data_IF_663723512954
#
_entry.id   IF_663723512954
#
_cell.length_a   1.000
_cell.length_b   1.000
_cell.length_c   1.000
_cell.angle_alpha   90.00
_cell.angle_beta   90.00
_cell.angle_gamma   90.00
#
_symmetry.space_group_name_H-M   'P 1'
#
loop_
_entity.id
_entity.type
_entity.pdbx_description
1 polymer ?
#
# COMPACT_ATOMS: atom_id res chain seq x y z
N UNK A 1 31.61 -13.70 8.85
CA UNK A 1 31.14 -15.02 9.41
C UNK A 1 31.92 -15.51 10.15
N UNK A 2 31.69 -16.43 10.68
CA UNK A 2 32.94 -16.88 12.23
C UNK A 2 32.95 -18.50 11.66
N UNK A 3 34.39 -18.27 11.23
CA UNK A 3 34.78 -20.06 10.62
C UNK A 3 33.93 -21.20 11.65
N UNK A 4 34.12 -20.86 12.52
CA UNK A 4 32.99 -21.90 13.53
C UNK A 4 31.86 -22.88 13.01
N UNK A 5 30.91 -21.32 12.49
CA UNK A 5 29.23 -21.91 12.50
C UNK A 5 29.76 -22.79 11.04
N UNK A 6 30.61 -22.60 10.35
CA UNK A 6 30.48 -23.30 8.51
C UNK A 6 30.80 -24.71 8.73
N UNK A 7 31.78 -25.38 10.35
CA UNK A 7 32.59 -26.53 10.46
C UNK A 7 30.81 -27.34 11.09
N UNK A 8 30.13 -26.73 11.71
CA UNK A 8 29.37 -27.55 12.50
C UNK A 8 28.06 -27.83 11.11
N UNK A 9 27.69 -26.95 10.31
CA UNK A 9 26.95 -26.95 9.34
C UNK A 9 27.58 -27.89 8.20
N UNK A 10 29.27 -28.25 7.83
CA UNK A 10 29.66 -28.61 6.95
C UNK A 10 29.56 -30.24 7.49
N UNK A 11 29.80 -30.12 8.73
CA UNK A 11 29.39 -31.82 9.81
C UNK A 11 28.23 -32.38 9.57
N UNK A 12 27.13 -31.58 9.95
CA UNK A 12 25.64 -31.67 9.09
C UNK A 12 25.44 -32.61 8.19
N UNK A 13 26.28 -32.01 7.03
CA UNK A 13 25.57 -31.51 5.47
C UNK A 13 26.36 -32.93 5.46
N UNK A 14 27.98 -33.41 6.12
CA UNK A 14 28.41 -34.65 5.57
C UNK A 14 27.50 -36.21 5.93
N UNK A 15 26.88 -36.04 7.11
CA UNK A 15 26.39 -36.82 7.71
C UNK A 15 24.47 -37.42 7.42
N UNK A 16 24.33 -36.24 6.92
CA UNK A 16 23.00 -36.65 6.40
C UNK A 16 23.28 -37.39 4.79
N UNK A 17 23.95 -37.80 4.45
CA UNK A 17 23.30 -38.89 3.08
C UNK A 17 24.76 -40.05 3.39
N UNK A 18 24.71 -40.17 5.44
CA UNK A 18 25.76 -41.51 5.64
C UNK A 18 24.63 -42.23 6.92
N UNK A 19 24.63 -43.46 6.75
CA UNK A 19 23.80 -44.42 7.70
C UNK A 19 24.48 -43.86 8.84
N UNK A 20 26.06 -44.33 9.26
CA UNK A 20 26.70 -44.44 10.10
C UNK A 20 28.24 -43.52 9.73
N UNK A 21 28.77 -42.96 10.29
CA UNK A 21 30.34 -43.29 9.97
C UNK A 21 30.73 -42.82 11.71
N UNK A 22 32.23 -42.03 11.41
CA UNK A 22 33.15 -41.96 12.80
C UNK A 22 33.65 -40.99 12.64
N UNK A 23 34.49 -40.30 13.77
CA UNK A 23 34.56 -38.95 14.31
C UNK A 23 36.03 -38.45 13.05
N UNK A 24 36.56 -40.00 13.22
CA UNK A 24 38.08 -39.60 12.32
C UNK A 24 37.51 -39.60 10.87
N UNK A 25 36.61 -40.29 10.23
CA UNK A 25 36.34 -40.02 8.92
C UNK A 25 35.98 -39.09 8.28
N UNK A 26 34.76 -38.42 9.42
CA UNK A 26 34.31 -36.79 9.52
C UNK A 26 35.87 -36.12 9.66
N UNK A 27 36.42 -36.16 10.43
CA UNK A 27 37.36 -35.12 10.76
C UNK A 27 38.36 -35.10 9.30
N UNK A 28 38.71 -36.38 8.55
CA UNK A 28 39.78 -36.56 7.23
C UNK A 28 38.86 -35.82 6.31
N UNK A 29 37.61 -36.44 6.36
CA UNK A 29 36.89 -35.48 4.67
C UNK A 29 36.89 -34.06 4.94
N UNK A 30 36.84 -33.49 6.17
CA UNK A 30 36.48 -32.19 5.94
C UNK A 30 37.75 -31.71 6.48
N UNK A 31 38.73 -31.56 6.79
CA UNK A 31 40.11 -31.19 6.56
C UNK A 31 40.21 -31.14 8.13
N UNK A 32 39.73 -31.55 9.37
CA UNK A 32 39.76 -30.70 10.37
C UNK A 32 40.99 -30.55 11.26
N UNK A 33 40.99 -29.17 11.64
CA UNK A 33 42.56 -29.12 12.56
C UNK A 33 42.06 -29.93 13.66
N UNK A 34 43.63 -29.93 14.88
CA UNK A 34 43.13 -30.47 15.91
C UNK A 34 42.05 -30.07 16.89
N UNK A 35 41.95 -28.77 16.70
CA UNK A 35 40.84 -28.00 17.79
C UNK A 35 39.89 -28.04 17.28
N UNK A 36 39.23 -27.74 16.20
CA UNK A 36 38.04 -27.97 15.69
C UNK A 36 37.30 -29.45 15.88
N UNK A 37 38.40 -31.16 15.85
CA UNK A 37 37.91 -31.92 16.21
C UNK A 37 37.39 -32.06 17.46
N UNK A 38 38.51 -31.60 18.59
CA UNK A 38 38.35 -31.40 19.71
C UNK A 38 37.19 -31.03 20.17
N UNK A 39 36.36 -29.82 19.45
CA UNK A 39 35.33 -29.22 20.06
C UNK A 39 34.41 -30.07 19.45
N UNK A 40 34.32 -30.65 18.04
CA UNK A 40 32.85 -31.07 17.79
C UNK A 40 32.97 -32.87 18.85
N UNK A 41 34.15 -33.24 18.88
CA UNK A 41 34.25 -34.59 19.81
C UNK A 41 33.52 -34.19 21.09
N UNK A 42 33.55 -32.73 22.05
CA UNK A 42 32.93 -32.80 22.73
C UNK A 42 30.99 -32.20 23.19
N UNK A 43 31.09 -31.63 21.84
CA UNK A 43 29.81 -32.03 21.92
C UNK A 43 28.27 -33.38 20.91
N UNK A 44 29.36 -33.95 20.35
CA UNK A 44 29.05 -35.70 20.59
C UNK A 44 29.16 -36.19 21.70
N UNK A 45 30.20 -36.33 22.38
CA UNK A 45 30.13 -36.52 24.16
C UNK A 45 28.77 -35.82 24.48
N UNK A 46 28.51 -34.69 24.79
CA UNK A 46 26.97 -34.23 25.54
C UNK A 46 26.09 -34.53 24.71
N UNK A 47 25.72 -34.99 23.24
CA UNK A 47 24.51 -35.61 23.04
C UNK A 47 24.12 -34.19 22.10
N UNK A 48 24.79 -33.01 21.65
CA UNK A 48 24.30 -32.27 21.01
C UNK A 48 24.14 -32.31 19.68
N UNK A 49 25.03 -32.76 18.99
CA UNK A 49 25.02 -33.14 17.82
C UNK A 49 25.11 -34.62 17.55
N UNK A 50 24.51 -35.43 16.47
CA UNK A 50 25.41 -36.66 16.36
C UNK A 50 25.07 -37.98 17.90
N UNK A 51 24.43 -39.08 17.24
CA UNK A 51 23.73 -39.81 17.82
C UNK A 51 25.32 -41.06 18.92
N UNK A 52 25.40 -41.05 19.38
CA UNK A 52 26.28 -42.50 20.10
C UNK A 52 25.96 -43.22 21.26
N UNK A 53 26.38 -44.40 20.87
CA UNK A 53 25.74 -45.59 21.95
C UNK A 53 26.98 -45.61 23.31
N UNK A 54 28.02 -44.70 23.14
CA UNK A 54 28.70 -44.76 24.51
C UNK A 54 28.73 -44.19 25.70
N UNK A 55 29.16 -44.65 27.14
CA UNK A 55 28.90 -43.82 28.20
C UNK A 55 30.79 -43.17 28.09
N UNK A 56 31.12 -41.59 27.83
CA UNK A 56 32.03 -40.79 27.74
C UNK A 56 32.47 -41.06 26.71
N UNK A 57 32.09 -40.60 25.29
CA UNK A 57 32.37 -40.72 24.07
C UNK A 57 33.82 -40.19 24.11
N UNK A 58 34.11 -38.99 25.02
CA UNK A 58 35.09 -37.79 24.70
C UNK A 58 36.42 -38.72 25.34
N UNK A 59 36.30 -39.23 26.65
CA UNK A 59 37.55 -39.94 26.90
C UNK A 59 37.55 -41.36 26.48
N UNK A 60 37.07 -42.22 25.71
CA UNK A 60 37.04 -43.36 25.26
C UNK A 60 37.95 -43.36 24.63
N UNK A 61 38.99 -45.04 25.16
CA UNK A 61 40.21 -45.00 24.40
C UNK A 61 40.79 -45.55 22.69
N UNK A 62 39.21 -45.83 22.40
CA UNK A 62 39.11 -46.12 21.30
C UNK A 62 37.56 -45.06 20.38
N UNK A 63 37.78 -43.97 20.89
CA UNK A 63 36.71 -43.03 20.23
C UNK A 63 36.25 -43.12 18.75
N UNK A 64 37.72 -43.23 17.96
CA UNK A 64 37.54 -43.01 16.50
C UNK A 64 36.98 -44.68 15.90
N UNK A 65 36.54 -45.23 16.57
CA UNK A 65 36.17 -46.64 16.07
C UNK A 65 34.47 -46.47 16.56
N UNK A 66 33.77 -45.46 17.15
CA UNK A 66 32.60 -45.35 18.16
C UNK A 66 31.70 -44.91 16.56
N UNK A 67 30.63 -45.36 16.41
CA UNK A 67 29.58 -45.36 14.94
C UNK A 67 29.12 -44.26 15.81
N UNK A 68 28.66 -42.73 14.83
CA UNK A 68 27.56 -41.70 15.04
C UNK A 68 26.65 -41.88 14.21
N UNK A 69 25.51 -41.30 14.77
CA UNK A 69 24.50 -41.38 13.79
C UNK A 69 23.34 -39.90 13.49
N UNK A 70 23.31 -39.92 12.65
CA UNK A 70 22.76 -38.33 12.46
C UNK A 70 21.36 -38.87 13.03
N UNK A 71 20.86 -37.80 13.30
CA UNK A 71 19.55 -37.76 13.94
C UNK A 71 18.56 -36.56 13.29
N UNK A 72 17.38 -36.67 13.94
CA UNK A 72 16.36 -36.12 13.23
C UNK A 72 16.53 -34.27 14.16
N UNK A 73 16.83 -34.92 15.02
CA UNK A 73 17.32 -33.30 15.69
C UNK A 73 18.29 -32.49 14.88
N UNK A 74 19.25 -33.51 14.12
CA UNK A 74 20.53 -32.99 13.30
C UNK A 74 19.95 -32.30 12.11
N UNK A 75 18.80 -33.43 11.38
CA UNK A 75 18.22 -32.43 10.24
C UNK A 75 16.95 -31.39 10.78
N UNK A 76 16.61 -31.22 11.69
CA UNK A 76 16.22 -29.82 11.83
C UNK A 76 16.59 -28.42 11.70
N UNK A 77 18.20 -29.34 12.69
CA UNK A 77 19.42 -27.97 12.16
C UNK A 77 19.33 -27.23 11.21
N UNK A 78 20.11 -28.38 10.26
CA UNK A 78 20.18 -28.28 9.29
C UNK A 78 19.03 -27.53 8.23
N UNK A 79 17.89 -27.52 8.31
CA UNK A 79 16.78 -27.43 8.01
C UNK A 79 17.08 -25.55 8.33
N UNK A 80 16.88 -25.70 9.64
CA UNK A 80 16.62 -24.31 10.06
C UNK A 80 17.86 -23.25 9.60
N UNK A 81 19.00 -23.95 9.47
CA UNK A 81 20.31 -22.96 8.72
C UNK A 81 19.86 -22.70 7.28
N UNK A 82 19.54 -23.73 6.39
CA UNK A 82 18.93 -23.42 5.07
C UNK A 82 17.72 -22.27 5.15
N UNK A 83 17.09 -22.38 5.81
CA UNK A 83 15.84 -21.46 5.61
C UNK A 83 16.17 -19.86 6.47
N UNK A 84 17.10 -19.72 7.07
CA UNK A 84 17.76 -18.82 7.75
C UNK A 84 18.23 -17.91 6.42
N UNK A 85 19.19 -18.82 6.04
CA UNK A 85 20.19 -18.85 4.67
C UNK A 85 19.17 -17.91 3.23
N UNK A 86 17.76 -18.81 3.58
CA UNK A 86 17.05 -18.24 2.33
C UNK A 86 16.55 -16.85 2.81
N UNK A 87 15.85 -17.22 4.23
CA UNK A 87 15.41 -15.72 4.67
C UNK A 87 16.39 -14.53 4.62
N UNK A 88 17.63 -14.69 4.35
CA UNK A 88 18.56 -13.88 4.46
C UNK A 88 18.76 -12.82 2.63
N UNK A 89 19.06 -14.03 1.68
CA UNK A 89 19.04 -14.09 0.66
C UNK A 89 17.75 -13.33 0.02
N UNK A 90 16.46 -13.95 0.41
CA UNK A 90 15.44 -13.34 0.69
C UNK A 90 15.33 -11.60 1.17
N UNK A 91 15.34 -10.91 2.04
CA UNK A 91 15.89 -9.67 2.86
C UNK A 91 16.54 -9.64 2.11
N UNK A 92 17.92 -9.47 1.77
CA UNK A 92 18.49 -8.95 0.70
C UNK A 92 17.64 -8.04 -0.92
N UNK A 93 17.34 -8.93 -1.70
CA UNK A 93 16.66 -9.27 -2.52
C UNK A 93 15.49 -8.02 -2.38
N UNK A 94 15.00 -8.38 -1.16
CA UNK A 94 13.41 -7.36 -0.91
C UNK A 94 14.30 -5.83 -0.83
N UNK A 95 15.48 -5.62 -0.31
CA UNK A 95 16.30 -4.43 -0.20
C UNK A 95 16.32 -3.69 -1.17
N UNK A 96 17.09 -4.46 -2.06
CA UNK A 96 17.29 -4.08 -3.69
C UNK A 96 16.39 -3.39 -4.23
N UNK A 97 15.11 -4.02 -3.91
CA UNK A 97 14.13 -3.93 -4.93
C UNK A 97 13.22 -2.46 -4.78
N UNK A 98 13.05 -2.47 -2.92
CA UNK A 98 12.80 -1.31 -2.39
C UNK A 98 13.96 0.20 -2.28
N UNK A 99 15.53 -0.21 -2.78
CA UNK A 99 16.38 0.74 -3.18
C UNK A 99 15.82 0.88 -4.50
N UNK A 100 15.58 0.03 -5.71
CA UNK A 100 15.27 0.65 -6.84
C UNK A 100 13.81 1.75 -6.97
N UNK A 101 13.17 1.12 -6.17
CA UNK A 101 11.89 2.08 -5.64
C UNK A 101 11.85 3.23 -5.50
N UNK A 102 12.96 3.49 -4.28
CA UNK A 102 13.06 4.42 -3.54
C UNK A 102 13.86 5.68 -4.84
N UNK A 103 14.79 5.26 -5.93
CA UNK A 103 15.31 5.77 -6.72
C UNK A 103 14.14 6.15 -7.59
N UNK A 104 13.22 5.38 -8.56
CA UNK A 104 11.98 5.76 -8.94
C UNK A 104 11.23 6.47 -8.38
N UNK A 105 11.12 7.17 -7.47
CA UNK A 105 10.47 7.31 -6.57
C UNK A 105 10.93 9.01 -6.51
N UNK A 106 12.03 9.25 -6.50
CA UNK A 106 12.51 10.14 -6.48
C UNK A 106 12.83 11.02 -7.80
N UNK A 107 12.86 9.97 -9.12
CA UNK A 107 13.21 10.78 -10.12
C UNK A 107 11.77 10.97 -10.15
N UNK A 108 10.34 10.72 -10.31
CA UNK A 108 8.90 10.81 -10.21
C UNK A 108 8.86 12.28 -9.91
N UNK A 109 9.01 11.98 -8.49
CA UNK A 109 8.74 13.46 -7.87
C UNK A 109 9.55 14.73 -8.63
N UNK A 110 10.62 14.73 -9.02
CA UNK A 110 11.71 15.25 -9.47
C UNK A 110 10.75 16.05 -10.94
N UNK A 111 10.35 14.64 -11.62
CA UNK A 111 10.20 15.43 -13.11
C UNK A 111 8.54 15.89 -12.97
N UNK A 112 7.65 15.63 -12.04
CA UNK A 112 6.48 15.56 -11.92
C UNK A 112 6.81 17.26 -11.49
N UNK A 113 7.53 17.68 -10.72
CA UNK A 113 7.87 19.13 -10.00
C UNK A 113 8.66 20.23 -11.29
N UNK A 114 9.12 19.39 -12.44
CA UNK A 114 9.65 20.29 -13.45
C UNK A 114 8.20 20.50 -14.31
N UNK A 115 7.41 19.14 -14.64
CA UNK A 115 6.12 19.51 -15.47
C UNK A 115 5.15 20.56 -14.70
N UNK A 116 5.26 20.83 -13.95
CA UNK A 116 3.97 21.60 -12.93
C UNK A 116 4.88 23.06 -13.09
N UNK A 117 6.36 23.08 -13.06
CA UNK A 117 6.58 24.38 -13.10
C UNK A 117 6.54 25.09 -14.74
N UNK A 118 6.46 24.17 -15.65
CA UNK A 118 6.57 24.14 -16.84
C UNK A 118 4.75 24.72 -17.15
N UNK A 119 3.96 24.10 -16.96
CA UNK A 119 2.53 24.67 -16.87
C UNK A 119 1.79 25.13 -15.93
N UNK A 120 2.84 25.85 -15.30
CA UNK A 120 2.47 27.41 -14.68
C UNK A 120 3.13 28.31 -15.43
N UNK A 121 4.06 27.81 -16.15
CA UNK A 121 4.84 29.14 -16.71
C UNK A 121 4.16 29.38 -18.29
N UNK A 122 3.35 28.09 -18.72
CA UNK A 122 3.04 28.02 -19.90
C UNK A 122 1.90 28.94 -19.85
N UNK A 123 1.63 29.91 -21.24
CA UNK A 123 0.39 30.93 -21.33
C UNK A 123 -0.78 29.97 -21.45
N UNK A 124 -1.87 30.04 -20.78
CA UNK A 124 -2.89 29.18 -20.96
C UNK A 124 -3.56 29.79 -21.96
N UNK A 125 -3.14 29.22 -23.15
CA UNK A 125 -3.77 28.67 -24.25
C UNK A 125 -4.94 28.25 -24.32
N UNK A 126 -6.24 28.79 -24.21
CA UNK A 126 -7.43 27.87 -23.74
C UNK A 126 -7.54 27.37 -25.26
N UNK A 127 -7.99 25.99 -25.65
CA UNK A 127 -8.09 25.35 -26.63
C UNK A 127 -8.71 26.41 -27.61
N UNK A 128 -8.27 26.85 -29.10
CA UNK A 128 -9.34 27.47 -29.86
C UNK A 128 -11.08 26.93 -29.67
N UNK A 129 -11.14 26.04 -29.82
CA UNK A 129 -12.39 25.12 -29.75
C UNK A 129 -12.94 26.21 -28.55
N UNK A 130 -12.41 26.07 -27.14
CA UNK A 130 -13.21 26.53 -26.29
C UNK A 130 -13.19 28.15 -26.16
N UNK A 131 -11.99 29.00 -26.83
CA UNK A 131 -12.79 30.56 -26.85
C UNK A 131 -13.62 30.53 -27.99
N UNK A 132 -13.97 29.87 -29.22
CA UNK A 132 -15.04 29.94 -30.38
C UNK A 132 -16.50 29.86 -29.63
N UNK A 133 -16.23 28.48 -28.60
CA UNK A 133 -17.57 28.24 -27.74
C UNK A 133 -18.22 29.33 -26.89
N UNK A 134 -17.01 30.17 -26.13
CA UNK A 134 -17.29 30.95 -25.24
C UNK A 134 -17.94 32.25 -26.01
N UNK A 135 -17.12 32.65 -27.34
CA UNK A 135 -17.51 33.48 -27.86
C UNK A 135 -19.00 33.54 -28.39
N UNK A 136 -19.60 32.27 -29.33
CA UNK A 136 -20.78 32.01 -29.60
C UNK A 136 -21.61 32.00 -28.69
N UNK A 137 -21.70 31.84 -27.83
CA UNK A 137 -22.17 31.61 -26.27
C UNK A 137 -22.91 33.03 -26.01
N UNK A 138 -21.83 34.09 -25.56
CA UNK A 138 -21.99 35.73 -25.42
C UNK A 138 -22.44 36.19 -26.56
N UNK A 139 -22.33 35.77 -27.77
CA UNK A 139 -23.06 36.51 -29.28
C UNK A 139 -24.68 35.87 -29.07
N UNK A 140 -24.90 34.75 -28.42
CA UNK A 140 -25.94 34.05 -28.33
C UNK A 140 -26.76 34.71 -27.19
N UNK A 141 -26.31 35.03 -26.20
CA UNK A 141 -26.62 35.53 -24.98
C UNK A 141 -27.20 37.27 -24.81
N UNK A 142 -26.48 38.07 -26.35
CA UNK A 142 -26.57 39.19 -26.31
C UNK A 142 -27.88 39.75 -27.01
N UNK A 143 -28.67 39.10 -27.65
CA UNK A 143 -30.05 39.13 -28.08
C UNK A 143 -30.89 38.79 -27.25
N UNK A 144 -30.54 37.82 -26.53
CA UNK A 144 -31.47 37.06 -25.42
C UNK A 144 -31.91 37.64 -24.36
N UNK A 145 -30.57 38.62 -24.15
CA UNK A 145 -30.74 40.07 -22.65
C UNK A 145 -31.32 41.32 -23.07
N UNK A 146 -31.03 41.60 -24.19
CA UNK A 146 -32.02 42.40 -25.28
C UNK A 146 -33.22 42.17 -25.72
N UNK A 147 -34.07 41.10 -25.49
CA UNK A 147 -34.96 40.72 -25.53
C UNK A 147 -35.90 40.34 -24.28
N UNK A 148 -34.90 39.82 -23.34
CA UNK A 148 -35.53 40.09 -21.82
C UNK A 148 -35.92 41.57 -21.53
N UNK A 149 -35.16 42.74 -22.09
CA UNK A 149 -35.14 43.89 -21.31
C UNK A 149 -36.30 44.54 -22.05
N UNK A 150 -36.75 44.09 -23.70
CA UNK A 150 -37.80 44.26 -24.23
C UNK A 150 -38.78 43.85 -23.71
N UNK A 151 -39.16 42.66 -22.87
CA UNK A 151 -40.11 42.01 -22.18
C UNK A 151 -40.74 42.79 -21.31
N UNK A 152 -39.66 43.42 -20.46
CA UNK A 152 -39.95 43.69 -18.87
C UNK A 152 -40.27 45.13 -19.47
N UNK A 153 -39.81 46.30 -20.42
CA UNK A 153 -40.66 47.34 -20.56
C UNK A 153 -41.85 46.81 -21.16
N UNK A 154 -42.44 46.03 -21.91
CA UNK A 154 -43.56 45.58 -22.37
C UNK A 154 -44.65 45.32 -21.31
N UNK A 155 -43.61 44.57 -20.36
CA UNK A 155 -44.63 44.08 -19.07
C UNK A 155 -44.80 45.04 -18.02
N UNK A 156 -43.77 46.60 -18.01
CA UNK A 156 -44.66 47.22 -17.09
C UNK A 156 -45.76 48.54 -17.70
N UNK A 157 -46.33 48.26 -18.41
CA UNK A 157 -47.15 48.80 -19.13
C UNK A 157 -48.53 48.49 -19.25
N UNK A 158 -48.87 46.85 -18.71
CA UNK A 158 -50.73 46.49 -18.80
C UNK A 158 -50.78 46.30 -16.97
N UNK A 159 -49.84 46.62 -16.30
CA UNK A 159 -50.02 46.69 -14.57
C UNK A 159 -50.87 47.81 -14.27
N UNK A 160 -50.83 48.70 -14.82
CA UNK A 160 -51.56 49.71 -14.24
C UNK A 160 -52.75 50.06 -14.83
N UNK A 161 -53.41 49.63 -15.64
CA UNK A 161 -54.16 49.30 -16.31
C UNK A 161 -55.61 48.33 -15.56
N UNK A 162 -55.08 47.05 -15.28
CA UNK A 162 -55.72 46.16 -14.45
C UNK A 162 -56.62 46.66 -12.96
N UNK A 163 -55.69 47.24 -12.50
CA UNK A 163 -55.56 47.94 -11.37
C UNK A 163 -56.59 49.38 -10.82
N UNK A 164 -56.72 49.99 -12.55
CA UNK A 164 -58.05 51.00 -12.85
C UNK A 164 -59.32 50.34 -12.86
N UNK A 165 -59.56 48.98 -13.15
CA UNK A 165 -60.45 48.59 -13.70
C UNK A 165 -60.85 47.85 -12.30
N UNK A 166 -60.38 47.26 -11.49
CA UNK A 166 -60.86 46.36 -10.03
C UNK A 166 -61.49 47.81 -9.32
N UNK A 167 -61.05 48.88 -9.26
CA UNK A 167 -61.73 50.17 -8.24
C UNK A 167 -62.69 50.24 -8.25
N UNK A 168 -63.20 49.99 -10.08
CA UNK A 168 -64.40 50.97 -10.12
C UNK A 168 -65.43 49.59 -10.31
N UNK A 169 -65.38 48.76 -10.01
CA UNK A 169 -66.45 47.54 -10.26
C UNK A 169 -66.77 47.00 -8.48
N UNK A 170 -66.54 48.33 -7.37
CA UNK A 170 -66.51 47.42 -6.32
C UNK A 170 -67.39 48.53 -5.50
N UNK A 171 -68.82 48.33 -6.21
CA UNK A 171 -69.54 49.50 -5.07
C UNK A 171 -70.46 48.53 -4.37
N UNK A 172 -70.56 48.80 -2.75
CA UNK A 172 -70.92 48.19 -1.64
C UNK A 172 -72.44 48.33 -1.54
N UNK A 173 -72.31 46.55 -1.60
CA UNK A 173 -74.20 46.23 -1.27
C UNK A 173 -74.32 46.87 -0.02
N UNK A 174 -75.83 47.48 0.31
CA UNK A 174 -76.27 47.92 1.16
C UNK A 174 -77.55 47.58 1.25
N UNK A 175 -77.89 46.23 2.51
CA UNK A 175 -79.41 45.87 2.16
C UNK A 175 -80.30 47.04 3.27
N UNK A 176 -81.20 47.17 2.17
CA UNK A 176 -82.37 48.02 2.61
C UNK A 176 -83.64 47.44 3.57
N UNK A 177 -83.72 47.36 4.77
CA UNK A 177 -84.67 47.20 5.70
C UNK A 177 -85.78 47.51 5.35
N UNK A 178 -86.76 47.20 4.41
CA UNK A 178 -88.44 47.66 4.46
C UNK A 178 -88.95 47.44 5.65
N UNK A 179 -89.61 47.98 6.08
CA UNK A 179 -91.11 48.00 6.83
C UNK A 179 -91.90 49.20 7.45
N UNK A 180 -93.12 49.22 7.32
CA UNK A 180 -94.28 49.79 7.87
C UNK A 180 -94.38 51.37 8.46
N UNK A 181 -95.23 51.99 8.09
CA UNK A 181 -95.44 53.22 8.42
C UNK A 181 -96.68 52.71 9.48
N UNK A 182 -96.97 53.95 10.69
CA UNK A 182 -98.57 54.05 11.20
C UNK A 182 -98.40 54.95 11.97
N UNK A 183 -99.24 55.89 11.84
CA UNK A 183 -100.36 56.84 12.26
C UNK A 183 -100.07 57.12 13.23
N UNK A 184 -99.88 58.91 13.39
CA UNK A 184 -100.87 59.84 14.09
C UNK A 184 -101.34 60.12 15.47
N UNK A 185 -101.81 60.88 16.39
CA UNK A 185 -101.42 62.45 15.78
C UNK A 185 -100.87 62.66 17.16
#
# INVERSE_FOLDING_TARGET
MSKLEDIYILALQYAENKESFNLRELATTLNLTPNQETILALQIDRKEIFLHNQVLYFTHRQRDTIELFFTVADKFRLLSHAELEEARLSANSASKYATYALIISIAAAIISSALSLIQINSDISLPEHTTKTLENINQSLSPINQNINKIIEQTETPTKIQQYFIIQNALPYFPTQAIKASKNP
#
